data_IF_627930142709
#
_entry.id   IF_627930142709
#
_cell.length_a   1.000
_cell.length_b   1.000
_cell.length_c   1.000
_cell.angle_alpha   90.00
_cell.angle_beta   90.00
_cell.angle_gamma   90.00
#
_symmetry.space_group_name_H-M   'P 1'
#
loop_
_entity.id
_entity.type
_entity.pdbx_description
1 polymer ?
#
# COMPACT_ATOMS: atom_id res chain seq x y z
N UNK A 1 -18.64 19.27 -2.41
CA UNK A 1 -18.92 19.06 -1.16
C UNK A 1 -17.91 17.80 -0.36
N UNK A 2 -18.14 16.42 -0.99
CA UNK A 2 -16.77 15.64 -1.04
C UNK A 2 -15.75 16.28 -1.22
N UNK A 3 -15.86 16.72 -2.31
CA UNK A 3 -14.39 17.15 -3.16
C UNK A 3 -13.66 18.48 -2.53
N UNK A 4 -14.44 18.87 -1.58
CA UNK A 4 -14.35 20.36 -0.88
C UNK A 4 -13.73 19.96 -0.01
N UNK A 5 -13.94 18.49 1.02
CA UNK A 5 -13.79 18.34 2.27
C UNK A 5 -12.63 17.88 2.24
N UNK A 6 -12.10 16.72 0.75
CA UNK A 6 -10.84 16.12 0.38
C UNK A 6 -9.94 17.48 0.84
N UNK A 7 -10.17 18.74 -0.46
CA UNK A 7 -8.96 19.77 -0.94
C UNK A 7 -8.74 20.23 0.75
N UNK A 8 -9.57 20.26 1.51
CA UNK A 8 -9.58 21.00 2.75
C UNK A 8 -8.75 20.10 4.21
N UNK A 9 -8.40 18.78 3.74
CA UNK A 9 -7.96 17.93 4.87
C UNK A 9 -6.32 18.15 4.86
N UNK A 10 -5.74 18.37 5.75
CA UNK A 10 -4.65 18.81 6.07
C UNK A 10 -3.42 17.81 5.77
N UNK A 11 -2.69 18.51 5.71
CA UNK A 11 -1.08 17.24 5.61
C UNK A 11 -1.50 15.87 7.31
N UNK A 12 -0.98 16.97 7.79
CA UNK A 12 -1.59 16.13 9.54
C UNK A 12 -2.69 15.21 9.58
N UNK A 13 -3.46 15.73 8.90
CA UNK A 13 -4.98 14.56 8.74
C UNK A 13 -4.14 13.43 7.78
N UNK A 14 -4.06 13.40 7.20
CA UNK A 14 -3.88 12.50 5.56
C UNK A 14 -2.44 11.63 6.26
N UNK A 15 -1.61 11.81 6.75
CA UNK A 15 -0.64 11.56 7.91
C UNK A 15 -1.34 10.70 8.58
N UNK A 16 -1.84 10.98 9.62
CA UNK A 16 -2.78 10.41 10.22
C UNK A 16 -3.37 9.35 9.85
N UNK A 17 -4.20 9.09 9.14
CA UNK A 17 -4.72 8.39 8.03
C UNK A 17 -4.27 7.11 7.97
N UNK A 18 -3.26 7.18 6.50
CA UNK A 18 -2.54 6.75 6.29
C UNK A 18 -1.54 5.69 7.49
N UNK A 19 -1.44 5.99 8.44
CA UNK A 19 -0.67 5.18 9.94
C UNK A 19 -1.77 4.47 10.77
N UNK A 20 -2.94 5.09 10.76
CA UNK A 20 -4.03 4.05 10.94
C UNK A 20 -4.52 2.62 9.90
N UNK A 21 -4.21 3.42 8.95
CA UNK A 21 -4.16 2.12 7.78
C UNK A 21 -3.18 1.14 7.89
N UNK A 22 -1.84 2.01 8.09
CA UNK A 22 -0.37 0.93 8.31
C UNK A 22 -0.54 -0.01 9.81
N UNK A 23 -1.18 1.13 10.88
CA UNK A 23 -1.72 0.30 11.97
C UNK A 23 -2.68 -1.12 11.53
N UNK A 24 -3.81 -1.16 10.91
CA UNK A 24 -4.90 -2.03 10.64
C UNK A 24 -3.90 -3.32 9.74
N UNK A 25 -2.98 -2.90 8.64
CA UNK A 25 -2.05 -4.09 7.87
C UNK A 25 -1.23 -4.47 8.79
N UNK A 26 -0.63 -4.26 10.10
CA UNK A 26 0.36 -5.11 11.07
C UNK A 26 -1.23 -6.27 11.93
N UNK A 27 -2.13 -5.54 12.21
CA UNK A 27 -2.93 -6.09 12.90
C UNK A 27 -3.68 -7.76 11.88
N UNK A 28 -3.92 -7.80 10.68
CA UNK A 28 -3.75 -8.15 9.98
C UNK A 28 -3.11 -9.65 9.73
N UNK A 29 -1.83 -8.90 9.64
CA UNK A 29 -0.53 -9.75 10.05
C UNK A 29 -0.51 -10.90 10.73
N UNK A 30 -0.86 -10.25 12.04
CA UNK A 30 -0.54 -10.65 13.02
C UNK A 30 -1.56 -11.82 13.59
N UNK A 31 -3.09 -11.79 12.62
CA UNK A 31 -4.14 -12.57 12.50
C UNK A 31 -3.87 -13.77 11.55
N UNK A 32 -2.80 -13.59 10.87
CA UNK A 32 -2.50 -14.97 9.86
C UNK A 32 -3.60 -14.52 8.93
N UNK A 33 -4.51 -13.79 8.72
CA UNK A 33 -6.04 -13.95 7.78
C UNK A 33 -5.09 -13.44 6.17
N UNK A 34 -4.48 -14.09 5.21
CA UNK A 34 -4.48 -14.59 4.34
C UNK A 34 -5.10 -13.26 3.25
N UNK A 35 -6.42 -13.46 3.11
CA UNK A 35 -7.24 -11.83 2.70
C UNK A 35 -7.07 -11.34 3.24
N UNK A 36 -7.44 -11.00 4.13
CA UNK A 36 -7.48 -9.53 4.26
C UNK A 36 -6.01 -8.92 4.68
N UNK A 37 -4.71 -9.41 4.95
CA UNK A 37 -3.97 -8.48 5.05
C UNK A 37 -3.37 -8.56 3.48
N UNK A 38 -4.13 -9.64 2.44
CA UNK A 38 -3.74 -9.05 1.09
C UNK A 38 -4.60 -7.73 0.24
N UNK A 39 -5.92 -7.47 1.35
CA UNK A 39 -6.40 -6.51 0.42
C UNK A 39 -5.93 -5.38 1.29
N UNK A 40 -5.69 -5.30 2.67
CA UNK A 40 -5.12 -4.10 3.38
C UNK A 40 -3.63 -3.51 2.74
N UNK A 41 -2.75 -4.24 2.08
CA UNK A 41 -1.79 -4.27 2.06
C UNK A 41 -1.89 -3.96 0.70
N UNK A 42 -2.77 -4.01 -0.60
CA UNK A 42 -3.25 -3.70 -1.68
C UNK A 42 -3.49 -2.18 -1.19
N UNK A 43 -4.61 -2.05 -0.38
CA UNK A 43 -5.47 -0.91 -0.43
C UNK A 43 -4.57 0.03 0.29
N UNK A 44 -3.57 0.43 0.80
CA UNK A 44 -2.73 1.10 0.69
C UNK A 44 -2.63 2.08 -0.51
N UNK A 45 -2.13 1.70 -1.26
CA UNK A 45 -1.99 2.43 -2.45
C UNK A 45 -3.05 3.66 -3.47
N UNK A 46 -4.33 2.61 -2.96
CA UNK A 46 -5.47 2.95 -3.47
C UNK A 46 -5.92 3.91 -2.13
N UNK A 47 -5.46 4.14 -0.74
CA UNK A 47 -5.79 5.22 0.33
C UNK A 47 -4.58 6.40 -0.23
N UNK A 48 -3.66 5.86 -0.72
CA UNK A 48 -2.54 7.26 -0.93
C UNK A 48 -3.28 7.72 -1.57
N UNK A 49 -3.69 6.92 -3.37
CA UNK A 49 -4.14 8.09 -4.36
C UNK A 49 -5.62 9.23 -3.68
N UNK A 50 -5.82 8.45 -3.11
CA UNK A 50 -7.00 9.12 -2.57
C UNK A 50 -7.15 10.02 -1.82
N UNK A 51 -5.75 10.33 -0.75
CA UNK A 51 -5.92 11.28 0.11
C UNK A 51 -5.12 12.33 -0.87
N UNK A 52 -4.18 11.90 -1.64
CA UNK A 52 -3.67 13.16 -2.65
C UNK A 52 -4.78 13.63 -3.46
N UNK A 53 -5.62 13.39 -3.55
CA UNK A 53 -7.01 13.45 -4.21
C UNK A 53 -6.88 13.35 -5.83
N UNK A 54 -5.98 12.47 -5.79
CA UNK A 54 -6.24 11.55 -7.52
C UNK A 54 -7.35 10.28 -7.59
N UNK A 55 -8.70 11.11 -7.99
CA UNK A 55 -9.68 9.61 -7.70
C UNK A 55 -9.39 8.63 -8.91
N UNK A 56 -8.61 9.57 -9.85
CA UNK A 56 -8.42 8.33 -11.48
C UNK A 56 -7.17 7.72 -11.35
N UNK A 57 -6.16 7.96 -10.00
CA UNK A 57 -5.64 6.86 -10.15
C UNK A 57 -5.94 5.77 -9.18
N UNK A 58 -6.62 6.59 -8.45
CA UNK A 58 -7.42 5.37 -7.07
C UNK A 58 -8.40 4.33 -7.49
N UNK A 59 -8.84 4.80 -8.92
CA UNK A 59 -10.11 4.27 -9.29
C UNK A 59 -9.41 2.66 -10.07
N UNK A 60 -8.17 3.54 -10.78
CA UNK A 60 -7.57 2.51 -11.65
C UNK A 60 -6.63 1.07 -10.65
N UNK A 61 -5.90 2.08 -9.45
CA UNK A 61 -5.28 0.72 -8.95
C UNK A 61 -5.83 0.02 -7.92
N UNK A 62 -7.24 0.69 -7.79
CA UNK A 62 -8.27 -0.40 -7.23
C UNK A 62 -8.61 -1.67 -7.79
N UNK A 63 -8.77 -0.86 -9.35
CA UNK A 63 -9.13 -2.43 -10.38
C UNK A 63 -8.44 -3.12 -10.65
N UNK A 64 -7.15 -2.77 -10.92
CA UNK A 64 -5.63 -3.53 -10.99
C UNK A 64 -5.32 -4.49 -10.00
N UNK A 65 -5.61 -4.43 -8.31
CA UNK A 65 -5.20 -4.62 -7.07
C UNK A 65 -6.11 -5.53 -7.28
N UNK A 66 -7.75 -5.42 -7.82
CA UNK A 66 -8.35 -6.15 -7.31
C UNK A 66 -8.35 -7.35 -7.68
N UNK A 67 -7.97 -7.25 -9.57
CA UNK A 67 -7.50 -8.12 -10.39
C UNK A 67 -6.26 -9.10 -10.22
N UNK A 68 -5.54 -8.77 -9.49
CA UNK A 68 -4.10 -9.36 -8.52
C UNK A 68 -4.13 -9.93 -7.31
N UNK A 69 -5.21 -9.62 -6.94
CA UNK A 69 -5.69 -10.08 -5.36
C UNK A 69 -4.78 -11.84 -5.47
N UNK A 70 -6.09 -12.57 -6.24
CA UNK A 70 -5.74 -14.18 -6.30
C UNK A 70 -4.08 -14.30 -6.34
N UNK A 71 -3.78 -13.65 -7.49
CA UNK A 71 -2.01 -14.18 -7.26
C UNK A 71 -1.52 -13.67 -6.24
N UNK A 72 -1.52 -12.57 -5.75
CA UNK A 72 -0.75 -12.27 -4.21
C UNK A 72 -1.21 -13.10 -3.35
N UNK A 73 -2.21 -13.33 -3.14
CA UNK A 73 -2.71 -14.23 -2.17
C UNK A 73 -1.85 -15.78 -2.62
N UNK A 74 -1.56 -16.71 -3.69
CA UNK A 74 -1.07 -17.65 -4.20
C UNK A 74 0.76 -17.61 -3.71
N UNK A 75 1.17 -16.67 -4.15
CA UNK A 75 2.66 -16.19 -4.48
C UNK A 75 3.06 -15.23 -3.16
N UNK A 76 2.57 -14.68 -2.76
CA UNK A 76 3.08 -13.56 -1.64
C UNK A 76 3.33 -14.29 -0.06
N UNK A 77 4.24 -14.57 0.04
CA UNK A 77 4.71 -15.26 0.95
C UNK A 77 4.44 -14.22 2.66
N UNK A 78 4.20 -15.30 3.86
CA UNK A 78 4.09 -14.29 4.98
C UNK A 78 5.70 -13.14 5.44
N UNK A 79 6.53 -13.71 4.84
CA UNK A 79 7.36 -12.62 5.13
C UNK A 79 8.02 -11.22 4.24
N UNK A 80 7.18 -11.97 3.01
CA UNK A 80 7.32 -11.05 1.88
C UNK A 80 5.84 -9.98 2.12
N UNK A 81 4.68 -10.48 2.94
CA UNK A 81 3.78 -9.37 3.37
C UNK A 81 3.90 -8.83 4.35
N UNK A 82 5.07 -9.30 4.93
CA UNK A 82 5.45 -8.44 6.10
C UNK A 82 6.35 -7.47 5.77
N UNK A 83 7.18 -7.58 4.80
CA UNK A 83 8.15 -6.72 4.71
C UNK A 83 7.49 -5.79 3.97
N UNK A 84 6.52 -6.06 2.92
CA UNK A 84 5.69 -4.79 2.31
C UNK A 84 4.64 -4.05 3.52
N UNK A 85 4.66 -4.46 4.52
CA UNK A 85 3.93 -3.74 5.30
C UNK A 85 5.22 -2.50 6.09
N UNK A 86 6.37 -3.17 6.43
CA UNK A 86 6.96 -1.82 6.87
C UNK A 86 7.56 -1.29 6.02
N UNK A 87 7.48 -1.30 4.48
CA UNK A 87 7.96 -0.27 3.73
C UNK A 87 7.10 0.27 3.54
N UNK A 88 5.59 0.21 3.66
CA UNK A 88 4.34 1.28 3.73
C UNK A 88 5.04 2.07 5.12
N UNK A 89 4.87 1.60 6.37
CA UNK A 89 5.45 2.53 7.30
C UNK A 89 6.74 3.50 6.79
N UNK A 90 7.86 2.88 6.59
CA UNK A 90 8.49 3.76 6.05
C UNK A 90 8.35 4.82 4.80
N UNK A 91 7.62 4.44 3.93
CA UNK A 91 6.96 5.54 3.09
C UNK A 91 6.16 6.73 3.97
N UNK A 92 5.19 6.51 4.53
CA UNK A 92 4.57 6.73 5.78
C UNK A 92 5.52 8.07 6.35
N UNK A 93 6.47 7.90 6.84
CA UNK A 93 6.73 8.41 7.76
C UNK A 93 7.98 9.70 7.20
N UNK A 94 8.06 9.09 5.60
CA UNK A 94 8.98 9.84 4.86
C UNK A 94 8.45 10.54 4.50
N UNK A 95 7.12 10.95 4.21
CA UNK A 95 5.77 11.37 4.15
C UNK A 95 6.07 12.50 5.13
N UNK A 96 5.62 12.40 6.50
CA UNK A 96 5.39 12.84 7.38
C UNK A 96 6.31 14.07 7.89
N UNK A 97 7.66 13.27 7.37
CA UNK A 97 8.99 14.73 7.50
C UNK A 97 9.02 15.39 6.48
N UNK A 98 8.20 15.46 5.39
CA UNK A 98 8.46 15.92 4.18
C UNK A 98 9.51 15.80 3.54
N UNK A 99 9.72 14.74 3.47
CA UNK A 99 11.02 14.18 2.36
C UNK A 99 10.90 13.32 1.11
N UNK A 100 9.91 14.62 0.36
CA UNK A 100 9.75 13.80 -1.01
C UNK A 100 10.31 13.26 -1.87
N UNK A 101 11.72 13.53 -2.05
CA UNK A 101 12.53 12.85 -2.54
C UNK A 101 12.80 11.46 -1.87
N UNK A 102 12.94 11.06 -0.51
CA UNK A 102 12.55 9.77 0.55
C UNK A 102 11.74 9.31 -0.03
N UNK A 103 10.74 9.88 0.24
CA UNK A 103 9.31 9.14 -0.11
C UNK A 103 9.35 8.78 -1.22
N UNK A 104 9.45 8.86 -2.45
CA UNK A 104 9.46 8.74 -4.41
C UNK A 104 10.46 7.57 -4.43
N UNK A 105 11.38 7.81 -3.43
CA UNK A 105 12.61 6.43 -3.67
C UNK A 105 11.94 5.08 -3.02
N UNK A 106 11.63 5.53 -1.77
CA UNK A 106 11.19 4.33 -1.05
C UNK A 106 10.04 3.37 -1.44
N UNK A 107 9.15 4.26 -2.56
CA UNK A 107 8.10 3.81 -3.28
C UNK A 107 8.36 3.04 -4.45
N UNK A 108 9.20 3.82 -4.98
CA UNK A 108 10.03 2.68 -6.57
C UNK A 108 10.47 1.28 -5.63
N UNK A 109 11.61 1.64 -4.71
CA UNK A 109 11.83 0.27 -4.20
C UNK A 109 11.43 -0.58 -3.86
N UNK A 110 10.15 -0.09 -2.86
CA UNK A 110 9.02 -0.83 -2.13
C UNK A 110 8.23 -1.76 -3.65
N UNK A 111 7.98 -1.23 -4.52
CA UNK A 111 7.55 -1.66 -5.96
C UNK A 111 8.13 -2.40 -6.84
N UNK A 112 9.71 -2.53 -6.93
CA UNK A 112 10.51 -3.29 -7.42
C UNK A 112 10.84 -4.40 -6.62
N UNK A 113 10.72 -4.42 -5.05
CA UNK A 113 10.72 -5.76 -4.21
C UNK A 113 9.06 -6.09 -4.15
N UNK A 114 8.35 -5.57 -4.09
CA UNK A 114 6.65 -6.24 -4.83
C UNK A 114 7.11 -7.26 -5.77
N UNK A 115 7.27 -6.61 -6.81
CA UNK A 115 7.66 -7.29 -8.68
C UNK A 115 8.19 -8.80 -8.35
N UNK A 116 9.97 -8.22 -7.52
CA UNK A 116 10.50 -9.84 -7.15
C UNK A 116 9.94 -10.86 -6.57
N UNK A 117 9.63 -10.36 -5.20
CA UNK A 117 8.85 -11.41 -4.50
C UNK A 117 7.78 -12.63 -4.59
N UNK A 118 6.87 -11.43 -5.70
CA UNK A 118 5.82 -12.25 -6.42
C UNK A 118 6.56 -13.48 -7.49
N UNK A 119 7.79 -13.55 -8.04
CA UNK A 119 8.48 -14.68 -8.49
C UNK A 119 7.64 -15.06 -9.93
N UNK A 120 7.16 -14.08 -10.47
CA UNK A 120 6.15 -14.62 -11.67
C UNK A 120 6.53 -15.06 -12.73
N UNK A 121 7.85 -15.54 -12.26
CA UNK A 121 8.35 -16.66 -13.66
C UNK A 121 7.93 -18.11 -13.74
N UNK A 122 7.72 -18.91 -14.91
CA UNK A 122 7.05 -19.65 -15.60
C UNK A 122 7.88 -21.01 -14.58
N UNK A 123 7.33 -21.77 -13.76
CA UNK A 123 7.57 -22.76 -12.87
C UNK A 123 8.61 -23.47 -13.79
N UNK A 124 9.97 -23.78 -13.72
CA UNK A 124 10.68 -25.44 -14.47
C UNK A 124 9.81 -26.49 -13.74
N UNK A 125 9.78 -27.18 -14.45
CA UNK A 125 9.41 -28.50 -14.30
C UNK A 125 10.70 -29.40 -14.50
#
# INVERSE_FOLDING_TARGET
>A
KEYRRQRQMCIRDRIKALRQHVTREKAALEGHNVKDRTELLGDFHVRMAELMGNEVLAQLLGELISRCALITMMYQSSHAAAHSHEEHGDIVEALASRDTERAVQLMLDHLSHVEDNLALEPRRR
#
